data_IF_602878279618
#
_entry.id   IF_602878279618
#
_cell.length_a   1.000
_cell.length_b   1.000
_cell.length_c   1.000
_cell.angle_alpha   90.00
_cell.angle_beta   90.00
_cell.angle_gamma   90.00
#
_symmetry.space_group_name_H-M   'P 1'
#
loop_
_entity.id
_entity.type
_entity.pdbx_description
1 polymer ?
#
# COMPACT_ATOMS: atom_id res chain seq x y z
N UNK A 1 -24.94 -35.65 31.92
CA UNK A 1 -24.22 -35.10 32.28
C UNK A 1 -24.40 -33.47 32.15
N UNK A 2 -24.37 -32.57 32.81
CA UNK A 2 -24.58 -31.68 32.90
C UNK A 2 -22.84 -30.62 32.85
N UNK A 3 -23.06 -30.33 31.40
CA UNK A 3 -21.97 -29.50 31.09
C UNK A 3 -22.43 -28.07 31.33
N UNK A 4 -21.13 -27.77 31.80
CA UNK A 4 -21.21 -25.88 31.94
C UNK A 4 -19.81 -25.41 31.10
N UNK A 5 -19.82 -24.40 30.51
CA UNK A 5 -19.23 -23.60 29.88
C UNK A 5 -19.39 -21.90 30.86
N UNK A 6 -17.89 -21.55 31.05
CA UNK A 6 -17.69 -20.45 31.35
C UNK A 6 -17.07 -19.74 30.26
N UNK A 7 -16.84 -18.25 31.00
CA UNK A 7 -16.73 -17.18 30.14
C UNK A 7 -17.52 -16.63 29.07
N UNK A 8 -19.12 -16.91 29.40
CA UNK A 8 -19.47 -16.40 28.28
C UNK A 8 -20.68 -15.36 28.87
N UNK A 9 -20.89 -14.50 27.42
CA UNK A 9 -21.89 -13.18 27.87
C UNK A 9 -23.33 -13.38 26.94
N UNK A 10 -23.94 -13.35 27.62
CA UNK A 10 -25.46 -13.24 26.41
C UNK A 10 -25.54 -11.37 26.23
N UNK A 11 -25.79 -11.86 24.86
CA UNK A 11 -26.22 -10.25 23.84
C UNK A 11 -27.49 -10.18 23.46
N UNK A 12 -28.22 -9.13 23.48
CA UNK A 12 -29.24 -9.01 22.70
C UNK A 12 -29.77 -7.58 22.02
N UNK A 13 -30.18 -8.12 21.26
CA UNK A 13 -30.45 -7.32 20.27
C UNK A 13 -31.87 -7.02 20.68
N UNK A 14 -32.70 -5.89 21.20
CA UNK A 14 -34.25 -5.84 21.03
C UNK A 14 -34.85 -4.62 20.68
N UNK A 15 -35.78 -4.92 19.48
CA UNK A 15 -36.62 -3.50 18.71
C UNK A 15 -37.96 -4.10 18.13
N UNK A 16 -38.78 -3.13 17.84
CA UNK A 16 -40.03 -3.32 17.58
C UNK A 16 -39.93 -3.80 16.03
N UNK A 17 -41.32 -4.53 15.85
CA UNK A 17 -40.98 -4.95 13.87
C UNK A 17 -39.86 -5.89 13.37
N UNK A 18 -38.87 -6.46 14.17
CA UNK A 18 -37.86 -7.06 13.80
C UNK A 18 -38.29 -8.10 12.85
N UNK A 19 -39.42 -8.86 12.88
CA UNK A 19 -40.34 -10.26 12.60
C UNK A 19 -40.49 -9.12 10.55
N UNK A 20 -40.81 -8.32 10.65
CA UNK A 20 -41.45 -7.80 9.12
C UNK A 20 -40.37 -7.10 8.77
N UNK A 21 -39.32 -7.25 9.39
CA UNK A 21 -38.04 -6.40 8.75
C UNK A 21 -36.93 -7.29 8.02
N UNK A 22 -36.90 -7.25 7.09
CA UNK A 22 -35.99 -8.55 5.91
C UNK A 22 -34.78 -8.17 6.46
N UNK A 23 -33.78 -9.07 6.55
CA UNK A 23 -32.01 -9.09 6.89
C UNK A 23 -31.69 -8.51 7.76
N UNK A 24 -32.58 -8.14 9.35
CA UNK A 24 -32.10 -8.19 10.53
C UNK A 24 -31.52 -9.24 10.98
N UNK A 25 -31.20 -10.17 10.82
CA UNK A 25 -30.51 -11.78 11.19
C UNK A 25 -29.34 -11.82 10.36
N UNK A 26 -29.30 -11.15 8.99
CA UNK A 26 -28.08 -11.38 8.64
C UNK A 26 -27.25 -10.40 8.73
N UNK A 27 -28.16 -9.04 8.91
CA UNK A 27 -26.83 -7.86 9.60
C UNK A 27 -26.29 -7.79 11.16
N UNK A 28 -27.36 -8.47 11.51
CA UNK A 28 -26.60 -8.88 12.85
C UNK A 28 -25.82 -9.95 12.56
N UNK A 29 -25.55 -11.08 12.41
CA UNK A 29 -24.53 -12.01 11.85
C UNK A 29 -23.60 -11.88 11.02
N UNK A 30 -23.57 -11.27 10.08
CA UNK A 30 -22.78 -10.85 9.07
C UNK A 30 -21.96 -9.68 9.76
N UNK A 31 -22.24 -8.86 10.82
CA UNK A 31 -21.76 -7.70 11.03
C UNK A 31 -20.79 -8.34 12.46
N UNK A 32 -21.08 -9.54 13.08
CA UNK A 32 -20.35 -10.00 14.06
C UNK A 32 -18.85 -10.56 13.71
N UNK A 33 -19.55 -11.77 12.32
CA UNK A 33 -18.45 -12.63 11.36
C UNK A 33 -17.48 -11.45 10.82
N UNK A 34 -17.59 -10.51 10.21
CA UNK A 34 -16.52 -9.25 9.42
C UNK A 34 -16.08 -9.18 10.38
N UNK A 35 -16.41 -8.80 11.89
CA UNK A 35 -15.34 -8.49 13.15
C UNK A 35 -14.90 -9.89 13.73
N UNK A 36 -14.49 -10.65 13.51
CA UNK A 36 -14.02 -11.67 13.66
C UNK A 36 -14.60 -11.86 15.08
N UNK A 37 -15.82 -11.96 15.11
CA UNK A 37 -16.86 -12.57 16.74
C UNK A 37 -17.18 -13.69 16.27
N UNK A 38 -17.19 -14.84 16.69
CA UNK A 38 -17.62 -15.99 16.86
C UNK A 38 -19.24 -16.23 17.97
N UNK A 39 -19.93 -16.64 16.95
CA UNK A 39 -21.67 -16.38 17.91
C UNK A 39 -21.42 -18.30 18.13
N UNK A 40 -21.48 -18.28 19.98
CA UNK A 40 -21.42 -19.90 20.35
C UNK A 40 -23.12 -20.44 20.40
N UNK A 41 -23.99 -19.74 20.88
CA UNK A 41 -25.18 -19.75 20.39
C UNK A 41 -26.50 -18.85 20.01
N UNK A 42 -27.38 -18.89 19.70
CA UNK A 42 -28.02 -17.71 19.48
C UNK A 42 -29.92 -18.72 19.85
N UNK A 43 -30.52 -17.20 19.56
CA UNK A 43 -32.11 -17.61 19.96
C UNK A 43 -32.97 -16.59 19.44
N UNK A 44 -34.00 -16.73 18.70
CA UNK A 44 -34.68 -15.94 18.34
C UNK A 44 -36.43 -16.74 18.68
N UNK A 45 -36.64 -15.48 19.78
CA UNK A 45 -38.19 -16.45 20.43
C UNK A 45 -39.15 -15.61 19.50
N UNK A 46 -40.39 -16.46 19.69
CA UNK A 46 -41.87 -16.73 18.75
C UNK A 46 -42.48 -15.16 18.64
N UNK A 47 -42.31 -14.63 19.89
CA UNK A 47 -42.32 -12.72 20.20
C UNK A 47 -41.73 -11.94 18.86
N UNK A 48 -40.54 -12.21 18.32
CA UNK A 48 -39.62 -11.60 17.65
C UNK A 48 -39.26 -10.24 18.06
N UNK A 49 -39.03 -9.74 19.13
CA UNK A 49 -38.79 -8.28 19.80
C UNK A 49 -37.73 -8.68 19.91
N UNK A 50 -36.82 -9.48 19.78
CA UNK A 50 -35.18 -9.78 20.54
C UNK A 50 -34.61 -11.10 19.49
N UNK A 51 -33.05 -11.00 19.24
CA UNK A 51 -32.22 -11.94 18.80
C UNK A 51 -31.11 -11.93 20.08
N UNK A 52 -31.00 -12.63 20.88
CA UNK A 52 -29.89 -13.57 21.93
C UNK A 52 -28.89 -14.56 21.21
N UNK A 53 -27.92 -13.59 21.23
CA UNK A 53 -26.73 -14.70 20.85
C UNK A 53 -25.56 -14.60 22.41
N UNK A 54 -24.80 -15.86 21.79
CA UNK A 54 -23.49 -15.92 22.73
C UNK A 54 -22.63 -15.54 22.43
N UNK A 55 -21.56 -15.06 23.51
CA UNK A 55 -20.37 -14.73 23.15
C UNK A 55 -19.15 -15.22 23.86
N UNK A 56 -17.29 -15.26 23.85
CA UNK A 56 -16.67 -15.13 24.50
C UNK A 56 -16.95 -13.75 25.57
N UNK A 57 -16.53 -14.23 26.53
CA UNK A 57 -17.10 -12.24 27.32
C UNK A 57 -15.44 -11.51 27.15
N UNK A 58 -14.73 -12.03 26.29
CA UNK A 58 -13.39 -10.83 25.98
C UNK A 58 -13.57 -10.42 24.51
N UNK A 59 -15.23 -10.71 24.05
CA UNK A 59 -15.20 -10.40 23.04
C UNK A 59 -16.77 -9.41 23.19
N UNK A 60 -17.35 -9.58 24.31
CA UNK A 60 -18.88 -8.63 24.78
C UNK A 60 -18.28 -6.97 24.15
N UNK A 61 -17.74 -6.41 25.03
CA UNK A 61 -17.05 -5.33 24.22
C UNK A 61 -17.54 -5.11 22.91
N UNK A 62 -16.74 -5.49 22.26
CA UNK A 62 -16.50 -5.44 20.43
C UNK A 62 -17.81 -5.96 20.18
N UNK A 63 -18.63 -7.08 20.03
CA UNK A 63 -19.47 -7.02 19.95
C UNK A 63 -20.58 -6.05 20.38
N UNK A 64 -20.83 -5.37 21.25
CA UNK A 64 -21.92 -4.46 21.84
C UNK A 64 -21.69 -2.90 20.78
N UNK A 65 -20.22 -2.83 20.88
CA UNK A 65 -20.22 -1.61 19.94
C UNK A 65 -20.14 -2.03 18.24
N UNK A 66 -19.90 -3.21 17.75
CA UNK A 66 -20.21 -3.47 16.38
C UNK A 66 -21.57 -3.76 16.40
N UNK A 67 -22.33 -3.83 17.05
CA UNK A 67 -23.80 -3.89 16.85
C UNK A 67 -24.51 -2.65 17.24
N UNK A 68 -23.71 -2.03 18.04
CA UNK A 68 -24.85 -0.17 17.96
C UNK A 68 -24.33 0.46 16.94
N UNK A 69 -23.11 0.51 16.39
CA UNK A 69 -22.80 1.40 15.20
C UNK A 69 -23.56 0.54 14.53
N UNK A 70 -23.73 -0.57 13.79
CA UNK A 70 -24.71 -1.34 12.79
C UNK A 70 -25.98 -0.68 12.89
N UNK A 71 -26.88 -0.90 14.18
CA UNK A 71 -27.87 -0.98 14.00
C UNK A 71 -28.72 0.75 14.60
N UNK A 72 -27.90 1.47 15.55
CA UNK A 72 -28.62 2.65 16.15
C UNK A 72 -27.19 3.41 15.58
N UNK A 73 -25.86 3.70 14.83
CA UNK A 73 -25.49 4.89 14.72
C UNK A 73 -25.41 5.18 13.04
N UNK A 74 -26.30 4.30 12.54
CA UNK A 74 -26.49 3.77 10.97
C UNK A 74 -26.53 5.20 10.09
N UNK A 75 -26.33 6.40 10.51
CA UNK A 75 -25.65 7.83 10.18
C UNK A 75 -24.37 7.26 9.34
N UNK A 76 -23.48 6.96 10.33
CA UNK A 76 -22.11 6.78 9.68
C UNK A 76 -21.66 5.39 9.95
N UNK A 77 -20.56 5.59 8.58
CA UNK A 77 -19.68 4.01 9.26
C UNK A 77 -18.33 4.46 9.52
N UNK A 78 -17.84 4.24 10.89
CA UNK A 78 -16.58 4.16 11.03
C UNK A 78 -15.26 3.30 10.99
N UNK A 79 -14.58 3.93 10.30
CA UNK A 79 -13.10 2.91 10.06
C UNK A 79 -11.99 3.89 11.24
N UNK A 80 -11.33 2.44 12.03
CA UNK A 80 -10.45 2.97 13.23
C UNK A 80 -9.02 2.78 12.67
N UNK A 81 -8.48 3.81 12.51
CA UNK A 81 -7.36 3.69 12.02
C UNK A 81 -5.91 4.11 12.78
N UNK A 82 -4.89 3.36 11.95
CA UNK A 82 -3.81 2.76 12.98
C UNK A 82 -2.46 3.81 12.51
N UNK A 83 -2.14 4.58 12.32
CA UNK A 83 -1.06 5.21 11.14
C UNK A 83 0.13 5.05 12.13
N UNK A 84 1.07 3.93 11.30
CA UNK A 84 2.48 4.04 11.65
C UNK A 84 3.30 4.61 10.26
N UNK A 85 4.14 5.48 10.79
CA UNK A 85 5.27 6.29 10.40
C UNK A 85 4.39 7.71 9.64
N UNK A 86 4.32 8.38 11.08
CA UNK A 86 4.00 9.41 10.07
C UNK A 86 5.09 11.28 10.10
N UNK A 87 6.14 10.30 9.21
CA UNK A 87 7.12 11.33 8.41
C UNK A 87 6.36 11.73 7.00
N UNK A 88 7.43 12.02 6.27
CA UNK A 88 6.83 12.47 4.94
C UNK A 88 5.35 12.22 4.46
N UNK A 89 4.82 10.90 3.92
CA UNK A 89 3.92 10.49 3.79
C UNK A 89 3.26 10.31 4.33
N UNK A 90 3.28 9.57 5.75
CA UNK A 90 2.06 9.71 6.62
C UNK A 90 1.83 11.12 7.13
N UNK A 91 2.49 11.92 7.75
CA UNK A 91 2.45 13.49 7.82
C UNK A 91 1.47 13.76 6.75
N UNK A 92 1.50 13.75 5.80
CA UNK A 92 0.62 14.38 4.85
C UNK A 92 -0.83 13.31 4.60
N UNK A 93 -0.40 12.26 4.95
CA UNK A 93 -1.85 11.62 4.86
C UNK A 93 -2.91 12.18 6.29
N UNK A 94 -2.01 12.25 7.22
CA UNK A 94 -2.90 12.70 8.59
C UNK A 94 -3.19 13.94 8.38
N UNK A 95 -2.71 15.04 7.30
CA UNK A 95 -3.58 16.00 7.14
C UNK A 95 -4.49 16.19 6.15
N UNK A 96 -4.08 15.26 5.04
CA UNK A 96 -5.34 14.86 3.80
C UNK A 96 -6.78 13.89 4.79
N UNK A 97 -6.48 13.34 5.68
CA UNK A 97 -7.89 12.93 6.35
C UNK A 97 -7.99 14.48 7.40
N UNK A 98 -7.69 15.34 7.89
CA UNK A 98 -7.79 16.12 9.11
C UNK A 98 -8.92 17.68 8.11
N UNK A 99 -8.26 17.15 6.64
CA UNK A 99 -8.96 18.18 5.68
C UNK A 99 -10.79 17.44 5.13
N UNK A 100 -10.81 16.37 4.80
CA UNK A 100 -11.62 15.63 4.93
C UNK A 100 -12.33 14.96 5.37
N UNK A 101 -12.16 14.62 6.84
CA UNK A 101 -12.46 14.00 7.49
C UNK A 101 -13.87 14.68 8.02
N UNK A 102 -14.09 15.66 7.75
CA UNK A 102 -15.68 16.55 8.09
C UNK A 102 -16.34 16.29 6.77
N UNK A 103 -16.46 16.73 5.61
CA UNK A 103 -17.29 16.40 4.15
C UNK A 103 -17.34 14.55 4.34
N UNK A 104 -16.48 13.83 4.26
CA UNK A 104 -16.54 12.30 4.48
C UNK A 104 -18.19 12.01 5.35
N UNK A 105 -17.77 12.91 6.32
CA UNK A 105 -19.01 12.31 7.64
C UNK A 105 -20.28 12.74 7.17
N UNK A 106 -20.29 13.83 6.58
CA UNK A 106 -21.34 14.45 6.08
C UNK A 106 -22.11 14.34 4.68
N UNK A 107 -21.07 13.84 3.61
CA UNK A 107 -21.67 13.53 2.21
C UNK A 107 -22.10 12.20 1.72
N UNK A 108 -20.63 11.12 2.57
CA UNK A 108 -20.74 10.01 2.57
C UNK A 108 -20.92 8.69 3.67
N UNK A 109 -21.54 9.76 4.53
CA UNK A 109 -21.87 8.86 6.32
C UNK A 109 -20.61 8.33 6.22
N UNK A 110 -19.25 8.68 6.03
CA UNK A 110 -17.76 7.86 6.52
C UNK A 110 -16.97 8.95 7.72
N UNK A 111 -17.05 8.37 8.91
CA UNK A 111 -16.37 8.64 9.95
C UNK A 111 -14.72 8.57 10.40
N UNK A 112 -13.80 8.50 9.50
CA UNK A 112 -12.15 7.96 9.59
C UNK A 112 -11.88 8.63 11.24
N UNK A 113 -11.69 7.70 12.22
CA UNK A 113 -11.44 7.84 13.51
C UNK A 113 -9.89 7.22 13.92
N UNK A 114 -9.20 8.29 13.69
CA UNK A 114 -7.52 8.03 13.90
C UNK A 114 -7.23 7.33 15.78
N UNK A 115 -7.07 6.48 15.69
CA UNK A 115 -6.88 5.87 16.97
C UNK A 115 -5.70 5.08 17.66
N UNK A 116 -4.65 5.74 16.80
CA UNK A 116 -3.49 5.11 16.93
C UNK A 116 -2.25 5.87 15.94
N UNK A 117 -0.94 7.02 16.66
CA UNK A 117 -0.33 7.45 15.81
C UNK A 117 1.07 6.83 16.75
N UNK A 118 1.61 6.21 15.76
CA UNK A 118 2.90 5.65 15.39
C UNK A 118 4.19 6.13 14.64
N UNK A 119 5.01 6.75 15.32
CA UNK A 119 6.56 7.43 14.72
C UNK A 119 7.91 6.15 14.81
N UNK A 120 9.36 6.64 14.25
CA UNK A 120 10.52 5.35 14.55
C UNK A 120 10.39 5.29 16.28
N UNK A 121 10.00 6.24 17.33
CA UNK A 121 10.45 6.05 18.50
C UNK A 121 9.46 6.58 19.64
N UNK A 122 7.85 6.66 19.05
CA UNK A 122 7.01 6.71 20.40
C UNK A 122 5.42 6.45 19.50
N UNK A 123 4.83 5.83 20.22
CA UNK A 123 3.41 5.52 19.63
C UNK A 123 2.44 6.07 21.04
N UNK A 124 1.09 6.26 20.50
CA UNK A 124 0.03 6.91 21.33
C UNK A 124 -1.33 6.25 20.79
N UNK A 125 -1.87 5.93 21.51
CA UNK A 125 -3.16 4.85 21.76
C UNK A 125 -4.50 5.57 21.97
N UNK A 126 -5.20 5.70 21.23
CA UNK A 126 -6.60 6.12 21.84
C UNK A 126 -7.97 5.78 21.58
N UNK A 127 -8.89 5.12 22.29
CA UNK A 127 -10.26 4.75 21.71
C UNK A 127 -11.19 6.25 21.66
N UNK A 128 -11.06 6.81 21.89
CA UNK A 128 -11.15 8.34 21.77
C UNK A 128 -11.26 9.06 20.45
N UNK A 129 -10.06 8.82 20.17
CA UNK A 129 -9.53 9.39 18.75
C UNK A 129 -7.86 10.22 19.32
N UNK A 130 -7.51 10.96 18.45
CA UNK A 130 -6.71 12.26 18.59
C UNK A 130 -6.95 13.57 17.85
N UNK A 131 -7.00 14.54 18.15
CA UNK A 131 -6.78 15.81 17.27
C UNK A 131 -5.71 15.51 16.86
N UNK A 132 -6.36 15.85 14.83
CA UNK A 132 -5.40 15.48 14.01
C UNK A 132 -4.51 17.11 13.92
N UNK A 133 -4.94 18.42 14.36
CA UNK A 133 -4.57 19.33 14.29
C UNK A 133 -3.17 19.55 15.28
N UNK A 134 -3.11 18.90 16.32
CA UNK A 134 -1.96 19.02 17.72
C UNK A 134 -1.15 17.61 17.76
N UNK A 135 -1.25 16.47 16.78
CA UNK A 135 -0.90 15.16 17.42
C UNK A 135 0.67 15.18 17.02
N UNK A 136 1.09 16.00 16.78
CA UNK A 136 2.85 16.12 16.79
C UNK A 136 3.22 16.17 17.97
N UNK A 137 2.77 17.53 18.64
CA UNK A 137 2.72 17.67 20.53
C UNK A 137 2.83 16.51 20.84
N UNK A 138 1.27 16.05 20.68
CA UNK A 138 0.74 15.03 22.17
C UNK A 138 1.88 13.69 21.85
N UNK A 139 2.12 13.56 20.86
CA UNK A 139 2.77 12.36 20.35
C UNK A 139 4.40 12.62 21.06
N UNK A 140 4.85 13.41 20.80
CA UNK A 140 5.89 13.62 21.76
C UNK A 140 6.49 13.64 22.92
N UNK A 141 4.81 14.59 23.55
CA UNK A 141 4.72 14.88 25.13
C UNK A 141 4.47 13.44 25.83
N UNK A 142 3.26 12.65 25.12
CA UNK A 142 3.03 11.65 25.51
C UNK A 142 2.64 10.47 25.20
N UNK A 143 3.24 10.30 24.15
CA UNK A 143 3.48 9.20 23.92
C UNK A 143 4.40 7.70 24.27
N UNK A 144 4.30 6.95 24.26
CA UNK A 144 5.32 6.07 24.51
C UNK A 144 6.14 5.16 23.78
N UNK A 145 7.20 4.33 24.36
CA UNK A 145 8.21 3.51 23.58
C UNK A 145 7.04 2.88 22.16
N UNK A 146 7.81 2.91 20.77
CA UNK A 146 7.08 2.36 20.22
C UNK A 146 7.86 0.51 19.48
N UNK A 147 7.95 0.12 20.48
CA UNK A 147 8.50 -1.23 19.89
C UNK A 147 7.80 -2.15 19.50
N UNK A 148 8.15 -3.05 18.78
CA UNK A 148 6.83 -3.68 17.80
C UNK A 148 5.96 -4.67 19.01
N UNK A 149 6.71 -5.37 19.85
CA UNK A 149 5.71 -5.61 20.86
C UNK A 149 4.80 -5.06 21.68
N UNK A 150 4.84 -3.76 21.62
CA UNK A 150 3.83 -2.84 21.71
C UNK A 150 2.49 -2.35 21.12
N UNK A 151 3.54 -2.29 19.70
CA UNK A 151 2.35 -1.95 18.45
C UNK A 151 1.69 -2.71 18.46
N UNK A 152 2.44 -4.20 18.38
CA UNK A 152 1.09 -5.39 18.22
C UNK A 152 0.02 -5.81 19.30
N UNK A 153 0.71 -5.61 20.70
CA UNK A 153 -0.02 -5.75 21.78
C UNK A 153 -0.88 -5.13 22.00
N UNK A 154 -0.79 -3.64 21.79
CA UNK A 154 -1.19 -2.24 21.90
C UNK A 154 -2.99 -2.35 20.89
N UNK A 155 -2.61 -2.68 19.49
CA UNK A 155 -3.22 -2.27 18.47
C UNK A 155 -4.23 -3.86 18.51
N UNK A 156 -3.79 -4.77 19.03
CA UNK A 156 -4.60 -6.16 19.18
C UNK A 156 -5.37 -6.07 20.29
N UNK A 157 -4.68 -5.85 21.78
CA UNK A 157 -5.21 -5.79 22.87
C UNK A 157 -6.56 -4.68 23.01
N UNK A 158 -6.64 -3.40 22.26
CA UNK A 158 -7.53 -2.54 22.10
C UNK A 158 -8.72 -3.42 21.21
N UNK A 159 -8.65 -4.50 20.61
CA UNK A 159 -9.62 -5.22 19.95
C UNK A 159 -11.06 -3.87 19.83
N UNK A 160 -10.67 -2.97 18.67
CA UNK A 160 -11.93 -2.06 18.13
C UNK A 160 -12.31 -2.74 16.59
N UNK A 161 -13.64 -2.52 16.59
CA UNK A 161 -13.98 -3.12 15.34
C UNK A 161 -13.72 -1.84 13.82
N UNK A 162 -14.01 -2.53 12.68
CA UNK A 162 -13.43 -1.89 11.46
C UNK A 162 -12.04 -1.56 11.23
N UNK A 163 -11.45 -1.91 12.09
CA UNK A 163 -9.75 -1.65 11.97
C UNK A 163 -9.09 -1.31 11.14
N UNK A 164 -8.17 -0.38 10.42
CA UNK A 164 -7.44 -0.73 9.44
C UNK A 164 -6.00 0.04 10.48
N UNK A 165 -5.08 -1.36 10.10
CA UNK A 165 -3.18 -0.62 9.90
C UNK A 165 -2.92 0.29 8.37
N UNK A 166 -2.47 1.50 9.10
CA UNK A 166 -1.82 2.01 7.90
C UNK A 166 -0.17 1.78 8.02
N UNK A 167 0.18 1.68 7.29
CA UNK A 167 1.96 1.54 7.29
C UNK A 167 2.52 2.31 6.43
N UNK A 168 3.51 3.29 6.77
CA UNK A 168 3.85 4.73 5.35
C UNK A 168 5.12 4.68 6.16
N UNK A 169 5.77 3.28 6.25
CA UNK A 169 7.36 3.01 6.77
C UNK A 169 7.88 2.65 5.43
N UNK A 170 9.23 2.27 6.13
CA UNK A 170 10.32 1.34 4.89
C UNK A 170 10.60 0.42 5.83
N UNK A 171 10.10 0.11 6.74
CA UNK A 171 10.75 -0.43 7.97
C UNK A 171 10.34 -2.64 7.73
N UNK A 172 11.37 -3.58 7.43
CA UNK A 172 10.96 -4.39 7.25
C UNK A 172 9.95 -5.21 8.53
N UNK A 173 10.49 -4.57 9.98
CA UNK A 173 10.29 -5.43 11.03
C UNK A 173 8.51 -5.01 11.47
N UNK A 174 8.17 -3.64 10.80
CA UNK A 174 6.70 -3.03 10.56
C UNK A 174 5.88 -3.98 9.78
N UNK A 175 6.65 -4.32 8.91
CA UNK A 175 5.90 -5.53 7.75
C UNK A 175 5.73 -6.56 7.82
N UNK A 176 6.73 -6.92 9.09
CA UNK A 176 6.40 -8.54 9.82
C UNK A 176 5.12 -8.68 10.57
N UNK A 177 4.95 -7.72 11.02
CA UNK A 177 3.43 -7.54 11.73
C UNK A 177 2.04 -7.82 10.75
N UNK A 178 1.97 -7.12 9.88
CA UNK A 178 0.78 -7.83 8.94
C UNK A 178 0.09 -8.82 8.56
N UNK A 179 0.71 -9.84 9.20
CA UNK A 179 0.18 -11.33 9.74
C UNK A 179 -0.51 -11.35 10.94
N UNK A 180 -0.37 -10.68 11.47
CA UNK A 180 -0.53 -11.07 12.84
C UNK A 180 -2.08 -10.15 12.61
N UNK A 181 -2.02 -8.94 12.33
CA UNK A 181 -3.05 -8.04 12.11
C UNK A 181 -4.19 -8.54 11.62
N UNK A 182 -3.93 -9.08 10.01
CA UNK A 182 -4.96 -9.92 9.10
C UNK A 182 -5.61 -10.53 10.25
N UNK A 183 -4.69 -11.66 11.03
CA UNK A 183 -5.16 -12.58 11.50
C UNK A 183 -6.18 -12.23 12.59
N UNK A 184 -6.23 -11.02 13.01
CA UNK A 184 -6.74 -10.37 14.48
C UNK A 184 -8.30 -9.68 13.26
N UNK A 185 -8.42 -10.01 12.54
CA UNK A 185 -9.45 -9.09 11.48
C UNK A 185 -9.28 -7.21 11.72
N UNK A 186 -7.82 -7.06 11.63
CA UNK A 186 -7.27 -5.41 11.09
C UNK A 186 -7.08 -5.60 9.74
N UNK A 187 -7.61 -4.82 8.72
CA UNK A 187 -7.09 -4.73 7.35
C UNK A 187 -5.80 -3.71 7.15
N UNK A 188 -5.31 -4.59 6.42
CA UNK A 188 -3.66 -3.05 6.22
C UNK A 188 -3.80 -2.79 5.03
N UNK A 189 -3.37 -1.57 4.75
CA UNK A 189 -3.12 -0.44 3.77
C UNK A 189 -1.63 -0.41 3.97
N UNK A 190 -0.84 -0.26 2.92
CA UNK A 190 0.45 -0.12 2.77
C UNK A 190 1.42 0.71 2.07
N UNK A 191 1.68 1.41 2.18
CA UNK A 191 3.29 2.21 1.48
C UNK A 191 4.49 1.54 1.17
N UNK A 192 4.31 0.78 2.28
CA UNK A 192 5.34 -0.04 2.71
C UNK A 192 5.69 -1.01 1.58
N UNK A 193 6.80 -1.53 0.58
CA UNK A 193 6.88 -2.47 -0.31
C UNK A 193 7.40 -3.99 0.08
N UNK A 194 7.74 -3.51 1.07
CA UNK A 194 8.73 -4.97 1.58
C UNK A 194 8.06 -6.14 1.60
N UNK A 195 7.04 -6.60 2.27
CA UNK A 195 5.83 -7.43 2.13
C UNK A 195 5.49 -8.20 1.10
N UNK A 196 5.02 -6.64 -0.20
CA UNK A 196 4.90 -7.06 -1.49
C UNK A 196 5.93 -7.56 -2.19
N UNK A 197 7.22 -7.45 -2.15
CA UNK A 197 7.89 -7.81 -2.55
C UNK A 197 9.05 -8.92 -2.25
N UNK A 198 8.75 -9.20 -1.00
CA UNK A 198 9.32 -9.93 0.07
C UNK A 198 9.56 -11.59 -0.71
N UNK A 199 9.12 -12.75 -0.63
CA UNK A 199 9.44 -13.91 -1.21
C UNK A 199 7.89 -14.37 -1.12
N UNK A 200 7.67 -14.62 -2.49
CA UNK A 200 6.57 -15.36 -2.78
C UNK A 200 5.65 -15.76 -2.09
N UNK A 201 6.02 -16.73 -1.70
CA UNK A 201 5.07 -17.49 -0.33
C UNK A 201 4.43 -16.54 0.64
N UNK A 202 5.49 -15.56 1.33
CA UNK A 202 4.97 -14.54 2.09
C UNK A 202 3.84 -13.95 1.37
N UNK A 203 4.17 -12.92 0.40
CA UNK A 203 3.28 -12.76 0.07
C UNK A 203 1.44 -12.78 -0.20
N UNK A 204 1.84 -14.30 -1.20
CA UNK A 204 0.53 -15.07 -0.84
C UNK A 204 0.08 -15.78 0.05
N UNK A 205 0.61 -15.69 1.08
CA UNK A 205 0.01 -15.89 2.64
C UNK A 205 -0.81 -14.56 2.91
N UNK A 206 -0.22 -13.70 2.83
CA UNK A 206 -0.65 -12.47 3.68
C UNK A 206 -2.46 -11.93 2.85
N UNK A 207 -2.12 -12.35 1.46
CA UNK A 207 -3.61 -12.53 0.36
C UNK A 207 -4.43 -13.28 0.87
N UNK A 208 -4.05 -14.72 0.94
CA UNK A 208 -4.96 -15.94 1.75
C UNK A 208 -5.61 -15.59 3.11
N UNK A 209 -4.59 -14.87 3.93
CA UNK A 209 -5.22 -14.91 5.06
C UNK A 209 -6.42 -13.45 5.02
N UNK A 210 -5.80 -12.43 4.66
CA UNK A 210 -6.87 -11.51 3.70
C UNK A 210 -8.47 -12.18 3.73
N UNK A 211 -8.30 -12.75 2.57
CA UNK A 211 -9.46 -13.17 1.80
C UNK A 211 -10.25 -14.07 2.54
N UNK A 212 -9.36 -14.99 3.85
CA UNK A 212 -10.23 -16.12 5.03
C UNK A 212 -10.94 -15.54 5.59
N UNK A 213 -10.44 -14.18 6.16
CA UNK A 213 -10.90 -13.19 7.09
C UNK A 213 -11.91 -12.03 6.99
N UNK A 214 -11.95 -12.36 5.73
CA UNK A 214 -12.84 -11.08 4.75
C UNK A 214 -12.29 -9.56 5.09
N UNK A 215 -11.00 -9.52 5.23
CA UNK A 215 -9.86 -8.39 5.37
C UNK A 215 -9.57 -7.55 4.48
N UNK A 216 -9.08 -6.68 3.80
CA UNK A 216 -8.57 -6.72 2.59
C UNK A 216 -7.12 -6.15 3.49
N UNK A 217 -5.94 -6.57 2.84
CA UNK A 217 -4.53 -6.22 2.13
C UNK A 217 -4.28 -5.32 1.40
N UNK A 218 -4.09 -4.25 1.51
CA UNK A 218 -4.38 -3.11 0.00
C UNK A 218 -2.55 -2.58 -0.32
N UNK A 219 -2.23 -2.40 -1.00
CA UNK A 219 -0.86 -1.65 -1.68
C UNK A 219 -0.68 -0.82 -2.98
N UNK A 220 -1.50 -0.13 -3.28
CA UNK A 220 -1.78 0.49 -4.39
C UNK A 220 -0.40 1.31 -4.95
N UNK A 221 0.16 1.99 -3.42
CA UNK A 221 0.91 2.99 -3.33
C UNK A 221 2.29 2.40 -3.68
N UNK A 222 2.35 1.60 -3.50
CA UNK A 222 4.05 0.10 -3.80
C UNK A 222 4.62 0.49 -5.18
N UNK A 223 3.38 1.38 -6.31
CA UNK A 223 3.86 1.22 -7.37
C UNK A 223 3.16 2.65 -8.09
N UNK A 224 4.37 3.47 -8.77
CA UNK A 224 3.62 4.91 -9.45
C UNK A 224 3.16 5.62 -8.04
N UNK A 225 3.06 5.40 -7.11
CA UNK A 225 2.45 6.98 -6.21
C UNK A 225 1.37 6.59 -5.65
N UNK A 226 0.23 7.42 -6.37
CA UNK A 226 -1.16 7.27 -6.45
C UNK A 226 -1.91 6.89 -7.86
N UNK A 227 -1.15 6.82 -8.87
CA UNK A 227 -1.49 5.87 -10.25
C UNK A 227 -2.54 4.90 -10.07
N UNK A 228 -3.04 4.87 -10.49
CA UNK A 228 -4.48 3.33 -10.23
C UNK A 228 -3.95 2.34 -11.46
N UNK A 229 -2.50 1.61 -10.56
CA UNK A 229 -2.17 0.67 -11.65
C UNK A 229 -2.39 -0.96 -10.96
N UNK A 230 -2.38 -0.61 -9.31
CA UNK A 230 -2.62 -2.33 -8.93
C UNK A 230 -3.82 -2.55 -9.17
N UNK A 231 -5.16 -2.03 -8.80
CA UNK A 231 -6.21 -1.47 -8.88
C UNK A 231 -6.77 -2.55 -10.43
N UNK A 232 -6.13 -1.49 -11.42
CA UNK A 232 -6.31 -1.47 -12.70
C UNK A 232 -6.12 -3.27 -13.10
N UNK A 233 -4.90 -3.55 -12.68
CA UNK A 233 -4.99 -4.64 -13.36
C UNK A 233 -5.61 -6.25 -12.65
N UNK A 234 -5.96 -6.02 -11.40
CA UNK A 234 -6.63 -6.30 -10.66
C UNK A 234 -8.36 -6.48 -10.86
N UNK A 235 -8.60 -4.87 -11.73
CA UNK A 235 -10.27 -5.29 -12.31
C UNK A 235 -10.20 -6.18 -13.94
N UNK A 236 -9.26 -5.97 -14.56
CA UNK A 236 -8.66 -6.23 -15.34
C UNK A 236 -8.78 -8.04 -15.47
N UNK A 237 -7.55 -8.63 -14.65
CA UNK A 237 -7.93 -10.47 -14.25
C UNK A 237 -9.16 -10.59 -13.73
N UNK A 238 -10.00 -10.16 -12.50
CA UNK A 238 -10.92 -10.09 -12.07
C UNK A 238 -12.36 -10.40 -13.58
N UNK A 239 -12.35 -9.47 -14.07
CA UNK A 239 -12.85 -9.10 -15.36
C UNK A 239 -12.83 -10.84 -16.56
N UNK A 240 -11.95 -10.96 -16.35
CA UNK A 240 -11.71 -12.54 -17.02
C UNK A 240 -10.12 -11.93 -17.91
N UNK A 241 -9.80 -11.18 -17.96
CA UNK A 241 -8.86 -10.45 -19.31
C UNK A 241 -7.55 -11.27 -18.57
N UNK A 242 -6.65 -10.78 -19.48
CA UNK A 242 -5.18 -11.76 -18.75
C UNK A 242 -4.20 -10.71 -19.45
N UNK A 243 -2.87 -10.23 -18.77
CA UNK A 243 -1.93 -9.37 -18.50
C UNK A 243 -1.00 -10.38 -19.23
N UNK A 244 -0.67 -10.42 -20.80
CA UNK A 244 0.13 -10.23 -21.65
C UNK A 244 1.85 -10.07 -21.70
N UNK A 245 1.66 -8.60 -21.32
CA UNK A 245 2.83 -7.51 -21.22
C UNK A 245 2.83 -6.58 -20.27
N UNK A 246 3.84 -5.89 -19.46
CA UNK A 246 4.00 -4.96 -18.98
C UNK A 246 5.27 -4.29 -19.29
N UNK A 247 5.19 -3.31 -19.72
CA UNK A 247 6.45 -2.21 -20.37
C UNK A 247 6.34 -1.13 -18.84
N UNK A 248 7.24 -1.03 -18.54
CA UNK A 248 7.14 0.49 -17.41
C UNK A 248 8.49 1.37 -17.04
N UNK A 249 8.56 2.58 -16.61
CA UNK A 249 9.50 3.04 -16.52
C UNK A 249 8.86 3.84 -15.22
N UNK A 250 9.26 3.34 -13.90
CA UNK A 250 9.46 3.14 -12.39
C UNK A 250 10.02 3.85 -12.03
N UNK A 251 11.22 4.52 -12.58
CA UNK A 251 11.85 5.02 -11.44
C UNK A 251 12.04 6.70 -12.18
N UNK A 252 11.81 7.30 -11.13
CA UNK A 252 11.58 8.68 -11.06
C UNK A 252 13.55 9.38 -11.41
N UNK A 253 14.17 8.69 -10.57
CA UNK A 253 15.34 9.07 -10.51
C UNK A 253 15.98 8.90 -11.67
N UNK A 254 16.19 7.77 -12.36
CA UNK A 254 16.64 7.47 -13.70
C UNK A 254 16.07 8.21 -14.60
N UNK A 255 14.68 8.48 -14.83
CA UNK A 255 14.05 9.35 -15.40
C UNK A 255 14.59 10.67 -15.84
N UNK A 256 14.94 11.00 -14.41
CA UNK A 256 15.20 12.38 -14.56
C UNK A 256 16.67 12.24 -14.75
N UNK A 257 17.55 11.60 -14.40
CA UNK A 257 19.36 11.32 -15.17
C UNK A 257 19.26 11.46 -16.60
N UNK A 258 18.17 10.38 -17.40
CA UNK A 258 18.51 10.05 -18.62
C UNK A 258 18.06 10.97 -19.60
N UNK A 259 16.76 11.68 -19.05
CA UNK A 259 16.42 13.16 -19.08
C UNK A 259 17.35 14.53 -19.45
N UNK A 260 18.58 14.58 -18.34
CA UNK A 260 19.17 15.69 -18.38
C UNK A 260 20.69 15.21 -18.77
N UNK A 261 21.11 14.24 -19.22
CA UNK A 261 21.95 13.93 -19.87
C UNK A 261 22.00 14.90 -21.11
N UNK A 262 23.13 15.47 -21.97
CA UNK A 262 23.19 16.00 -22.98
C UNK A 262 24.98 16.33 -23.11
N UNK A 263 24.98 17.15 -24.22
CA UNK A 263 26.82 17.87 -24.77
C UNK A 263 27.28 18.58 -23.35
N UNK A 264 26.46 18.65 -22.65
CA UNK A 264 26.96 19.46 -21.44
C UNK A 264 26.74 19.21 -20.27
N UNK A 265 26.21 18.41 -20.07
CA UNK A 265 26.05 17.71 -18.73
C UNK A 265 26.41 16.22 -18.91
N UNK A 266 27.49 15.83 -18.89
CA UNK A 266 27.80 14.52 -18.58
C UNK A 266 27.24 13.44 -17.88
N UNK A 267 27.45 12.42 -18.01
CA UNK A 267 26.53 11.31 -17.41
C UNK A 267 26.64 11.24 -15.78
N UNK A 268 28.25 11.47 -15.23
CA UNK A 268 28.38 11.82 -13.46
C UNK A 268 27.77 13.13 -12.86
N UNK A 269 27.92 14.16 -13.81
CA UNK A 269 26.94 15.30 -13.30
C UNK A 269 25.67 15.16 -13.14
N UNK A 270 24.94 14.58 -13.67
CA UNK A 270 23.47 14.03 -13.58
C UNK A 270 23.09 13.65 -12.75
N UNK A 271 24.25 12.59 -12.39
CA UNK A 271 23.79 11.92 -11.04
C UNK A 271 23.65 12.98 -9.78
N UNK A 272 25.05 13.66 -9.44
CA UNK A 272 24.86 14.78 -8.92
C UNK A 272 23.55 15.77 -8.38
N UNK A 273 23.62 16.20 -9.84
CA UNK A 273 22.07 16.80 -9.94
C UNK A 273 20.65 16.39 -9.45
N UNK A 274 20.50 14.48 -9.71
CA UNK A 274 19.58 14.39 -8.91
C UNK A 274 19.50 13.79 -7.57
N UNK A 275 20.88 14.13 -6.98
CA UNK A 275 21.43 13.72 -5.22
C UNK A 275 20.98 15.42 -4.72
N UNK A 276 21.31 16.32 -5.40
CA UNK A 276 21.33 17.84 -5.17
C UNK A 276 19.89 18.14 -5.34
N UNK A 277 19.14 18.18 -6.72
CA UNK A 277 17.19 18.02 -6.53
C UNK A 277 16.59 17.04 -5.39
N UNK A 278 17.10 16.23 -5.01
CA UNK A 278 16.55 15.46 -4.16
C UNK A 278 15.86 14.20 -5.12
N UNK A 279 16.20 14.00 -5.96
CA UNK A 279 15.54 12.76 -6.64
C UNK A 279 16.00 11.16 -6.00
N UNK A 280 16.93 11.17 -6.00
CA UNK A 280 17.98 10.28 -5.80
C UNK A 280 18.38 9.79 -4.23
N UNK A 281 18.08 9.08 -3.43
CA UNK A 281 18.87 9.01 -2.23
C UNK A 281 20.09 9.28 -2.25
N UNK A 282 20.67 9.54 -0.69
CA UNK A 282 21.80 9.71 -0.20
C UNK A 282 23.00 9.31 -1.03
N UNK A 283 22.72 7.94 -1.35
CA UNK A 283 23.66 6.97 -1.85
C UNK A 283 23.52 6.96 -3.30
N UNK A 284 23.69 6.89 -4.46
CA UNK A 284 22.52 7.00 -5.61
C UNK A 284 22.91 5.18 -6.06
N UNK A 285 23.78 5.17 -5.98
CA UNK A 285 23.94 3.47 -5.97
C UNK A 285 22.76 2.92 -5.94
N UNK A 286 22.07 2.78 -4.81
CA UNK A 286 20.97 2.45 -5.13
C UNK A 286 19.59 2.47 -5.99
N UNK A 287 19.48 4.03 -6.48
CA UNK A 287 18.67 3.86 -7.51
C UNK A 287 19.47 3.18 -8.58
N UNK A 288 20.79 3.34 -8.88
CA UNK A 288 21.46 3.00 -10.38
C UNK A 288 21.38 1.23 -9.80
N UNK A 289 21.28 0.58 -8.90
CA UNK A 289 20.67 -0.75 -8.96
C UNK A 289 19.71 -1.48 -9.40
N UNK A 290 18.96 -0.34 -9.68
CA UNK A 290 17.49 -0.72 -10.49
C UNK A 290 16.59 -1.40 -8.61
N UNK A 291 17.16 -1.97 -8.12
CA UNK A 291 16.13 -2.56 -7.08
C UNK A 291 15.03 -2.01 -6.60
N UNK A 292 14.98 -0.90 -6.56
CA UNK A 292 13.70 -0.31 -6.17
C UNK A 292 12.36 -0.52 -7.29
N UNK A 293 12.87 -0.93 -8.60
CA UNK A 293 12.38 -0.82 -9.74
C UNK A 293 11.88 -2.43 -10.23
N UNK A 294 13.09 -3.41 -9.49
CA UNK A 294 12.58 -4.19 -9.63
C UNK A 294 11.53 -4.83 -8.53
N UNK A 295 11.66 -4.75 -7.43
CA UNK A 295 11.04 -4.69 -6.45
C UNK A 295 9.10 -4.60 -7.07
N UNK A 296 8.61 -3.34 -8.08
CA UNK A 296 7.84 -2.84 -8.56
C UNK A 296 7.24 -3.83 -9.17
N UNK A 297 8.55 -4.20 -10.34
CA UNK A 297 8.06 -4.92 -11.42
C UNK A 297 7.40 -6.42 -10.75
N UNK A 298 8.01 -7.00 -9.52
CA UNK A 298 7.99 -8.49 -9.01
C UNK A 298 6.49 -8.47 -8.48
N UNK A 299 6.14 -7.07 -7.92
CA UNK A 299 4.60 -6.33 -7.37
C UNK A 299 3.49 -6.85 -8.42
N UNK A 300 4.11 -5.70 -9.44
CA UNK A 300 2.92 -6.49 -10.68
C UNK A 300 3.11 -7.46 -11.64
N UNK A 301 4.16 -7.79 -11.24
CA UNK A 301 3.84 -9.72 -12.09
C UNK A 301 2.92 -10.49 -11.12
N UNK A 302 3.07 -10.22 -9.79
CA UNK A 302 2.23 -11.24 -8.92
C UNK A 302 0.74 -11.12 -8.77
N UNK A 303 0.59 -9.65 -9.18
CA UNK A 303 -0.75 -8.93 -9.03
C UNK A 303 -1.82 -9.58 -10.49
N UNK A 304 -0.70 -9.28 -11.49
CA UNK A 304 -0.58 -10.44 -13.17
C UNK A 304 -1.23 -11.78 -13.06
N UNK A 305 -1.00 -12.07 -11.56
CA UNK A 305 -0.82 -13.58 -11.67
C UNK A 305 -0.01 -14.76 -12.21
N UNK A 306 1.55 -13.85 -12.21
CA UNK A 306 2.60 -14.27 -12.35
C UNK A 306 3.51 -14.47 -11.21
N UNK A 307 3.82 -15.75 -10.81
CA UNK A 307 4.99 -16.54 -9.75
C UNK A 307 6.19 -15.79 -10.00
N UNK A 308 7.21 -14.91 -9.73
CA UNK A 308 8.22 -14.17 -9.85
C UNK A 308 8.78 -13.86 -8.31
N UNK A 309 10.01 -14.62 -8.02
CA UNK A 309 10.81 -13.71 -7.01
C UNK A 309 12.06 -12.83 -8.00
N UNK A 310 12.73 -11.40 -6.88
CA UNK A 310 13.24 -10.93 -6.97
C UNK A 310 14.44 -10.93 -7.51
N UNK A 311 15.14 -12.09 -7.66
CA UNK A 311 16.36 -13.21 -7.97
C UNK A 311 16.12 -13.29 -9.30
N UNK A 312 15.07 -13.37 -9.93
CA UNK A 312 14.63 -14.18 -11.22
C UNK A 312 14.35 -13.01 -12.33
N UNK A 313 14.69 -11.85 -11.81
CA UNK A 313 14.29 -10.69 -12.84
C UNK A 313 16.00 -10.90 -13.43
N UNK A 314 15.88 -10.51 -14.88
CA UNK A 314 17.33 -10.15 -15.68
C UNK A 314 17.34 -9.02 -15.43
N UNK A 315 18.35 -8.60 -15.19
CA UNK A 315 19.21 -7.04 -14.79
C UNK A 315 20.41 -6.71 -15.82
N UNK A 316 19.81 -5.95 -16.59
CA UNK A 316 20.52 -5.11 -17.76
C UNK A 316 21.13 -3.73 -17.56
N UNK A 317 21.52 -3.51 -16.88
CA UNK A 317 22.60 -2.50 -15.64
C UNK A 317 23.49 -2.02 -16.91
N UNK A 318 23.18 -0.68 -16.51
CA UNK A 318 24.06 0.22 -17.42
C UNK A 318 25.35 1.16 -16.74
N UNK A 319 25.84 0.66 -15.44
CA UNK A 319 26.84 0.93 -14.38
C UNK A 319 27.32 -0.57 -14.43
N UNK A 320 28.84 -0.72 -14.47
CA UNK A 320 29.80 -2.39 -14.44
C UNK A 320 29.34 -2.14 -12.61
N UNK A 321 28.97 -3.38 -12.37
CA UNK A 321 29.13 -4.31 -11.28
C UNK A 321 30.27 -3.62 -10.16
N UNK A 322 31.24 -3.54 -10.40
CA UNK A 322 33.01 -2.77 -9.46
C UNK A 322 32.05 -1.29 -8.91
N UNK A 323 31.39 -0.71 -9.56
CA UNK A 323 30.92 0.84 -9.18
C UNK A 323 29.86 0.50 -7.66
N UNK A 324 29.62 -0.96 -7.57
CA UNK A 324 28.50 -0.61 -6.59
C UNK A 324 29.34 -1.72 -5.25
N UNK A 325 30.60 -1.33 -5.60
CA UNK A 325 31.75 -1.92 -4.22
C UNK A 325 32.23 -0.99 -4.11
N UNK A 326 33.03 -1.09 -2.85
CA UNK A 326 33.64 -0.06 -1.53
C UNK A 326 32.88 1.17 -1.47
N UNK A 327 33.66 1.94 -0.86
CA UNK A 327 32.58 3.41 -0.31
C UNK A 327 32.24 4.04 -1.61
N UNK A 328 31.09 5.13 -0.85
CA UNK A 328 30.51 6.12 -1.57
C UNK A 328 31.51 7.24 -2.20
N UNK A 329 32.59 7.42 -1.54
CA UNK A 329 33.76 8.18 -2.41
C UNK A 329 34.15 7.78 -3.23
N UNK A 330 34.97 6.22 -2.51
CA UNK A 330 35.70 5.56 -4.41
C UNK A 330 34.37 5.97 -5.12
N UNK A 331 33.15 5.51 -5.50
CA UNK A 331 32.33 5.75 -5.98
C UNK A 331 32.25 7.35 -6.64
N UNK A 332 32.13 8.21 -6.15
CA UNK A 332 32.26 9.64 -6.92
C UNK A 332 34.11 9.86 -7.33
N UNK A 333 34.85 9.19 -7.31
CA UNK A 333 36.11 8.97 -8.08
C UNK A 333 35.85 8.40 -9.23
N UNK A 334 35.63 7.60 -9.11
CA UNK A 334 35.50 6.48 -10.63
C UNK A 334 34.29 6.72 -11.28
N UNK A 335 32.79 7.03 -10.82
CA UNK A 335 31.82 7.43 -11.96
C UNK A 335 32.05 8.25 -13.17
N UNK A 336 32.91 9.11 -12.87
CA UNK A 336 33.52 10.30 -13.96
C UNK A 336 34.15 8.92 -15.06
N UNK A 337 35.02 8.35 -14.89
CA UNK A 337 35.39 7.38 -16.18
C UNK A 337 34.35 6.79 -16.92
N UNK A 338 33.01 6.55 -16.56
CA UNK A 338 31.74 6.55 -17.61
C UNK A 338 31.48 7.52 -18.52
N UNK A 339 31.54 8.67 -18.49
CA UNK A 339 31.06 9.95 -18.84
C UNK A 339 31.50 9.70 -20.55
N UNK A 340 32.64 9.40 -20.62
CA UNK A 340 33.27 9.51 -22.53
C UNK A 340 32.36 8.01 -23.09
N UNK A 341 32.01 7.26 -22.52
CA UNK A 341 31.45 5.94 -23.21
C UNK A 341 29.93 6.69 -23.47
N UNK A 342 29.25 7.28 -22.32
CA UNK A 342 28.09 7.80 -22.13
C UNK A 342 27.78 8.51 -23.23
N UNK A 343 28.73 9.50 -23.21
CA UNK A 343 28.95 10.61 -24.50
C UNK A 343 28.78 10.16 -25.70
N UNK A 344 30.18 9.12 -26.31
CA UNK A 344 29.94 8.89 -27.31
C UNK A 344 28.68 8.20 -27.86
N UNK A 345 28.18 7.02 -27.15
CA UNK A 345 26.56 6.46 -27.16
C UNK A 345 25.33 7.83 -27.10
N UNK A 346 25.69 8.68 -26.39
CA UNK A 346 24.19 9.82 -26.39
C UNK A 346 24.34 9.85 -27.96
N UNK A 347 25.53 10.76 -28.82
CA UNK A 347 25.87 10.99 -30.02
C UNK A 347 24.85 10.28 -30.98
N UNK A 348 25.17 8.96 -30.85
CA UNK A 348 24.54 8.32 -31.73
C UNK A 348 23.40 8.27 -31.87
N UNK A 349 22.64 8.09 -30.27
CA UNK A 349 21.10 8.02 -30.13
C UNK A 349 20.69 9.46 -30.80
N UNK A 350 21.00 10.65 -30.24
CA UNK A 350 20.60 11.46 -31.14
C UNK A 350 20.76 11.72 -32.63
N UNK A 351 21.29 11.43 -33.17
CA UNK A 351 21.57 11.00 -34.79
C UNK A 351 20.42 10.72 -35.08
N UNK A 352 19.86 9.35 -34.10
CA UNK A 352 19.03 8.48 -34.43
C UNK A 352 17.50 8.72 -34.05
N UNK A 353 17.48 10.00 -33.38
CA UNK A 353 15.89 10.18 -32.60
C UNK A 353 15.99 9.37 -31.91
N UNK A 354 16.81 8.89 -30.97
CA UNK A 354 16.55 8.28 -29.76
C UNK A 354 16.93 8.46 -28.32
N UNK A 355 16.43 8.33 -27.53
CA UNK A 355 16.24 8.14 -26.20
C UNK A 355 16.83 7.51 -25.35
N UNK A 356 17.18 7.28 -23.94
CA UNK A 356 17.24 6.45 -23.17
C UNK A 356 16.21 5.80 -22.28
N UNK A 357 15.68 5.49 -21.80
CA UNK A 357 14.75 4.66 -20.99
C UNK A 357 15.12 3.26 -19.84
N UNK A 358 15.25 3.47 -18.77
CA UNK A 358 15.04 2.57 -17.89
C UNK A 358 13.86 1.56 -17.68
N UNK A 359 13.92 0.66 -18.18
CA UNK A 359 12.56 -0.15 -18.94
C UNK A 359 12.39 -1.29 -17.58
N UNK A 360 11.26 -1.34 -16.75
CA UNK A 360 10.98 -3.05 -16.19
C UNK A 360 10.04 -3.36 -17.44
N UNK A 361 10.22 -4.97 -17.55
CA UNK A 361 9.67 -5.61 -18.71
C UNK A 361 9.35 -7.01 -17.80
N UNK A 362 7.62 -7.23 -18.43
CA UNK A 362 7.16 -8.17 -18.07
C UNK A 362 6.81 -8.97 -19.45
N UNK A 363 6.83 -10.03 -19.55
CA UNK A 363 6.20 -10.76 -21.33
C UNK A 363 6.61 -12.26 -21.18
N UNK A 364 5.78 -13.16 -21.23
CA UNK A 364 5.27 -14.30 -21.11
C UNK A 364 6.27 -14.99 -20.20
N UNK A 365 5.53 -14.52 -18.58
CA UNK A 365 6.22 -15.05 -17.50
C UNK A 365 7.56 -14.29 -17.12
N UNK A 366 8.28 -14.04 -18.07
CA UNK A 366 9.77 -13.61 -18.07
C UNK A 366 10.08 -11.98 -18.04
N UNK A 367 10.58 -11.85 -16.66
CA UNK A 367 10.89 -10.63 -16.38
C UNK A 367 12.18 -9.78 -16.45
N UNK A 368 12.38 -8.32 -16.93
CA UNK A 368 13.88 -7.73 -17.35
C UNK A 368 13.62 -5.97 -16.57
N UNK A 369 14.68 -5.89 -16.21
CA UNK A 369 15.21 -4.48 -16.06
C UNK A 369 16.57 -3.99 -16.72
N UNK A 370 16.14 -2.84 -17.26
CA UNK A 370 17.33 -2.49 -18.20
C UNK A 370 17.33 -1.37 -19.05
N UNK A 371 18.60 -0.51 -19.23
CA UNK A 371 18.35 0.18 -20.06
C UNK A 371 18.16 -0.12 -21.41
N UNK A 372 17.01 0.85 -22.32
CA UNK A 372 16.83 0.57 -23.55
C UNK A 372 16.76 2.01 -24.21
N UNK A 373 16.89 1.64 -25.80
CA UNK A 373 16.73 2.81 -26.72
C UNK A 373 15.24 2.94 -27.09
N UNK A 374 14.65 4.33 -27.23
CA UNK A 374 13.12 4.37 -27.99
C UNK A 374 13.98 5.34 -28.88
N UNK A 375 12.59 5.46 -29.56
CA UNK A 375 12.51 6.18 -30.97
C UNK A 375 10.75 6.71 -30.65
N UNK A 376 10.86 7.47 -31.73
CA UNK A 376 9.51 8.79 -31.79
C UNK A 376 8.38 8.09 -31.18
N UNK A 377 8.35 6.88 -31.90
CA UNK A 377 6.95 6.26 -32.52
C UNK A 377 6.79 4.98 -30.87
N UNK A 378 7.95 5.10 -30.17
CA UNK A 378 8.15 4.54 -28.76
C UNK A 378 6.83 5.32 -27.58
N UNK A 379 6.03 5.34 -26.75
CA UNK A 379 5.03 6.09 -25.83
C UNK A 379 6.29 7.10 -24.91
N UNK A 380 7.54 5.90 -24.48
CA UNK A 380 8.29 6.34 -23.29
C UNK A 380 9.10 7.51 -24.36
N UNK A 381 9.19 7.67 -25.18
CA UNK A 381 10.05 9.08 -26.17
C UNK A 381 10.29 9.92 -25.39
N UNK A 382 8.56 10.93 -25.23
CA UNK A 382 8.10 11.93 -24.54
C UNK A 382 8.36 12.05 -23.33
N UNK A 383 8.43 11.05 -22.64
CA UNK A 383 8.58 10.93 -20.71
C UNK A 383 9.20 12.31 -20.59
N UNK A 384 9.05 13.18 -19.86
CA UNK A 384 9.56 14.36 -19.32
C UNK A 384 9.76 14.04 -17.79
N UNK A 385 11.18 14.83 -16.81
CA UNK A 385 10.49 14.78 -15.42
C UNK A 385 11.23 13.44 -14.30
N UNK A 386 10.48 13.60 -13.66
CA UNK A 386 10.49 12.40 -12.84
C UNK A 386 9.07 11.49 -13.02
N UNK A 387 8.33 11.59 -14.18
CA UNK A 387 7.06 10.75 -13.99
C UNK A 387 7.33 9.48 -14.56
N UNK A 388 6.38 8.80 -14.03
CA UNK A 388 6.33 7.03 -14.53
C UNK A 388 5.26 6.83 -16.00
N UNK A 389 5.57 6.17 -16.37
CA UNK A 389 4.74 5.46 -17.77
C UNK A 389 4.74 4.03 -17.68
N UNK A 390 3.45 3.59 -17.40
CA UNK A 390 3.44 1.88 -17.43
C UNK A 390 2.28 1.51 -18.76
N UNK A 391 2.37 0.36 -19.37
CA UNK A 391 1.92 -0.09 -20.74
C UNK A 391 1.62 -1.11 -20.17
N UNK A 392 0.42 -1.25 -20.14
CA UNK A 392 -0.38 -2.74 -20.30
C UNK A 392 -0.98 -3.63 -21.18
N UNK A 393 -0.51 -4.74 -22.02
CA UNK A 393 -0.93 -5.36 -23.00
C UNK A 393 -1.48 -6.44 -22.83
N UNK A 394 -2.87 -6.67 -22.96
CA UNK A 394 -3.86 -7.52 -22.59
C UNK A 394 -4.41 -8.45 -23.59
N UNK A 395 -5.12 -9.31 -23.19
CA UNK A 395 -6.14 -10.21 -24.56
C UNK A 395 -6.80 -9.21 -25.08
N UNK A 396 -7.67 -7.89 -24.61
CA UNK A 396 -8.53 -7.35 -24.48
C UNK A 396 -7.55 -5.71 -25.41
N UNK A 397 -6.61 -5.99 -24.93
CA UNK A 397 -5.96 -4.55 -24.97
C UNK A 397 -4.40 -4.72 -25.59
N UNK A 398 -4.39 -5.33 -26.87
CA UNK A 398 -3.36 -6.78 -27.53
C UNK A 398 -2.84 -4.99 -28.48
N UNK A 399 -3.85 -4.51 -29.09
CA UNK A 399 -3.24 -3.81 -30.37
C UNK A 399 -2.87 -2.22 -29.89
N UNK A 400 -3.46 -2.39 -29.24
CA UNK A 400 -3.58 -0.48 -28.32
C UNK A 400 -3.70 -0.58 -26.73
N UNK A 401 -2.14 -0.96 -26.38
CA UNK A 401 -1.90 -1.44 -24.70
C UNK A 401 -2.69 0.02 -24.02
N UNK A 402 -3.14 -0.61 -22.83
CA UNK A 402 -3.54 0.68 -22.06
C UNK A 402 -2.40 1.18 -21.50
N UNK A 403 -2.22 2.24 -20.90
CA UNK A 403 -1.22 3.49 -20.83
C UNK A 403 -1.76 4.27 -19.68
N UNK A 404 -1.08 4.70 -18.43
CA UNK A 404 -0.96 4.74 -17.46
C UNK A 404 0.18 6.15 -17.19
N UNK A 405 0.14 7.12 -16.93
CA UNK A 405 1.02 8.09 -16.86
C UNK A 405 0.88 9.18 -15.72
N UNK A 406 1.94 9.59 -15.17
CA UNK A 406 1.93 10.64 -14.38
C UNK A 406 2.64 10.79 -13.48
N UNK A 407 2.82 11.58 -12.08
CA UNK A 407 3.62 11.42 -10.85
C UNK A 407 4.12 10.35 -10.10
N UNK A 408 5.20 9.61 -10.50
CA UNK A 408 5.67 8.36 -10.09
C UNK A 408 6.06 8.14 -8.20
N UNK A 409 6.19 9.81 -8.01
CA UNK A 409 6.60 9.74 -6.63
C UNK A 409 5.78 11.07 -5.99
N UNK A 410 5.94 11.06 -4.55
CA UNK A 410 5.98 12.75 -4.11
C UNK A 410 4.93 12.32 -2.66
N UNK A 411 4.73 13.03 -1.93
CA UNK A 411 4.61 12.64 -0.59
C UNK A 411 3.15 12.94 -0.60
N UNK A 412 2.51 14.06 -1.16
CA UNK A 412 0.92 14.35 -1.22
C UNK A 412 0.41 13.60 -2.18
N UNK A 413 1.20 12.78 -3.31
CA UNK A 413 0.46 11.84 -4.49
C UNK A 413 0.33 10.46 -3.78
N UNK A 414 1.71 9.79 -3.07
CA UNK A 414 1.39 9.14 -2.59
C UNK A 414 0.85 8.75 -1.12
N UNK A 415 0.40 9.79 -0.02
CA UNK A 415 -0.63 10.10 0.72
C UNK A 415 -1.72 9.88 0.26
N UNK A 416 -2.38 10.37 -0.86
CA UNK A 416 -3.56 10.83 -1.69
C UNK A 416 -3.86 9.02 -2.19
N UNK A 417 -2.60 8.62 -2.93
CA UNK A 417 -3.07 6.75 -2.99
C UNK A 417 -3.65 6.14 -1.83
N UNK A 418 -2.43 5.98 -0.83
CA UNK A 418 -3.10 5.06 0.38
C UNK A 418 -4.19 5.71 1.07
N UNK A 419 -4.65 7.14 1.32
CA UNK A 419 -5.97 7.65 1.69
C UNK A 419 -7.39 6.50 0.33
N UNK A 420 -7.00 6.55 -0.90
CA UNK A 420 -7.60 6.00 -1.64
C UNK A 420 -7.98 4.46 -1.44
N UNK A 421 -6.67 3.63 -1.19
CA UNK A 421 -6.96 2.33 -0.35
C UNK A 421 -7.92 2.54 0.90
N UNK A 422 -7.76 3.31 1.77
CA UNK A 422 -8.58 3.15 2.97
C UNK A 422 -9.89 3.49 2.60
N UNK A 423 -10.21 4.30 1.88
CA UNK A 423 -11.67 4.41 1.07
C UNK A 423 -12.19 3.00 0.54
N UNK A 424 -11.08 2.47 -0.22
CA UNK A 424 -11.69 1.23 -0.67
C UNK A 424 -12.39 -0.05 0.09
N UNK A 425 -11.83 0.29 1.26
CA UNK A 425 -11.97 -0.65 2.53
C UNK A 425 -13.60 -0.40 2.98
N UNK A 426 -13.82 1.46 2.55
CA UNK A 426 -15.38 1.90 3.74
C UNK A 426 -16.23 1.21 2.57
N UNK A 427 -15.83 0.95 1.03
CA UNK A 427 -16.78 0.67 -0.40
C UNK A 427 -17.30 2.44 0.08
N UNK A 428 -16.76 3.16 -0.30
CA UNK A 428 -17.67 4.50 -0.78
C UNK A 428 -16.95 4.77 -2.40
#
# INVERSE_FOLDING_TARGET
>A
PIQAEKNLATVAIVGENMKHTPGIAGKLFGTLGRNGINVIACAQGASETNISFVVDSKSLRKSLNVIHDSFFLSEYQVLNLFICGVGTVGGSLVEQIRQQQKKLMMENGLKLHVVGIIDATKAMFSRAGFDLGNYREELKEKGTDSSLDTIREEIIGMNIFNSVFVDCTASPDIASLYKDFLQHNISVVAANKIAASSAYENYRELKLIARQRGVKYLFETNVGAGLPIINTINDLIHSGDKILKIEAVLSGTLNYIFNKISADVPFSRTIKMAQEERYSEPDPRIDLSGKDVIRKLVILAREAGYKLEQEEVEKNLFVPNDFFEGSLEDFWKKVPSLDADFEARRKVLESENKHWRFVAKLENGKASVGLQEVDRNHPFYGLEGSNNIILLTTERYKEYPMMIQGYGAGAGVTAAGVFADIMSIANV
#
